data_IF_079604460538
#
_entry.id   IF_079604460538
#
_cell.length_a   1.000
_cell.length_b   1.000
_cell.length_c   1.000
_cell.angle_alpha   90.00
_cell.angle_beta   90.00
_cell.angle_gamma   90.00
#
_symmetry.space_group_name_H-M   'P 1'
#
loop_
_entity.id
_entity.type
_entity.pdbx_description
1 polymer ?
#
# COMPACT_ATOMS: atom_id res chain seq x y z
N UNK A 1 -18.36 -28.44 -48.86
CA UNK A 1 -19.35 -27.86 -48.20
C UNK A 1 -18.47 -27.69 -46.55
N UNK A 2 -17.51 -26.90 -46.46
CA UNK A 2 -16.11 -27.37 -45.59
C UNK A 2 -16.22 -25.38 -45.49
N UNK A 3 -17.12 -24.70 -45.16
CA UNK A 3 -16.66 -23.16 -45.26
C UNK A 3 -17.56 -22.66 -43.64
N UNK A 4 -18.41 -23.20 -43.23
CA UNK A 4 -19.17 -22.78 -42.03
C UNK A 4 -18.65 -22.75 -40.33
N UNK A 5 -17.45 -23.69 -40.32
CA UNK A 5 -16.85 -23.99 -38.62
C UNK A 5 -15.91 -23.01 -38.27
N UNK A 6 -15.58 -21.80 -39.14
CA UNK A 6 -14.29 -21.17 -38.58
C UNK A 6 -14.84 -19.57 -37.96
N UNK A 7 -15.96 -19.46 -37.62
CA UNK A 7 -16.82 -18.00 -37.62
C UNK A 7 -16.75 -17.96 -36.01
N UNK A 8 -17.25 -19.33 -35.71
CA UNK A 8 -17.70 -19.40 -34.08
C UNK A 8 -16.30 -19.09 -33.04
N UNK A 9 -15.04 -19.31 -33.47
CA UNK A 9 -14.34 -19.63 -32.60
C UNK A 9 -13.78 -18.20 -32.22
N UNK A 10 -13.83 -17.09 -32.91
CA UNK A 10 -13.80 -16.46 -33.33
C UNK A 10 -13.74 -15.09 -32.13
N UNK A 11 -15.44 -15.31 -31.10
CA UNK A 11 -16.15 -14.72 -30.12
C UNK A 11 -16.13 -15.04 -28.89
N UNK A 12 -15.51 -15.82 -28.26
CA UNK A 12 -15.26 -16.22 -27.26
C UNK A 12 -14.11 -16.08 -26.69
N UNK A 13 -13.34 -14.55 -26.66
CA UNK A 13 -12.39 -14.18 -26.10
C UNK A 13 -12.60 -12.62 -26.10
N UNK A 14 -14.26 -12.55 -26.32
CA UNK A 14 -14.47 -11.03 -25.55
C UNK A 14 -15.36 -11.08 -23.90
N UNK A 15 -14.67 -12.03 -23.47
CA UNK A 15 -14.84 -11.58 -21.73
C UNK A 15 -12.91 -12.08 -21.34
N UNK A 16 -12.79 -11.45 -20.85
CA UNK A 16 -12.73 -10.53 -19.77
C UNK A 16 -11.78 -9.73 -19.53
N UNK A 17 -11.85 -8.60 -19.78
CA UNK A 17 -11.40 -7.26 -19.46
C UNK A 17 -11.51 -6.64 -17.88
N UNK A 18 -12.42 -7.20 -16.76
CA UNK A 18 -12.73 -6.74 -15.36
C UNK A 18 -11.41 -6.74 -14.85
N UNK A 19 -11.19 -5.66 -14.36
CA UNK A 19 -10.32 -5.55 -13.03
C UNK A 19 -10.19 -6.36 -11.86
N UNK A 20 -10.45 -7.40 -11.41
CA UNK A 20 -10.71 -7.49 -10.06
C UNK A 20 -9.45 -7.93 -9.13
N UNK A 21 -9.52 -6.88 -8.56
CA UNK A 21 -8.69 -7.15 -7.10
C UNK A 21 -9.15 -7.66 -6.02
N UNK A 22 -8.36 -8.41 -5.29
CA UNK A 22 -8.20 -9.11 -3.94
C UNK A 22 -7.49 -8.37 -3.22
N UNK A 23 -8.36 -8.61 -1.62
CA UNK A 23 -7.37 -8.41 -0.77
C UNK A 23 -8.17 -9.08 0.65
N UNK A 24 -6.82 -10.16 1.02
CA UNK A 24 -6.98 -11.27 1.91
C UNK A 24 -6.65 -10.36 3.05
N UNK A 25 -6.10 -9.77 3.75
CA UNK A 25 -6.46 -9.34 5.37
C UNK A 25 -6.32 -7.92 5.37
N UNK A 26 -7.08 -7.55 6.09
CA UNK A 26 -6.90 -6.09 6.85
C UNK A 26 -6.16 -5.58 7.99
N UNK A 27 -5.14 -5.28 8.16
CA UNK A 27 -3.93 -4.69 8.82
C UNK A 27 -4.27 -3.53 9.90
N UNK A 28 -4.39 -3.06 10.90
CA UNK A 28 -4.85 -2.10 12.06
C UNK A 28 -3.07 -1.56 12.13
N UNK A 29 -2.89 -0.34 11.93
CA UNK A 29 -1.57 0.30 12.65
C UNK A 29 -1.90 1.19 13.69
N UNK A 30 -1.10 1.40 14.83
CA UNK A 30 -1.07 2.58 15.40
C UNK A 30 -0.27 3.40 14.62
N UNK A 31 -0.56 4.60 14.98
CA UNK A 31 0.64 6.06 14.28
C UNK A 31 0.89 6.90 15.51
N UNK A 32 2.19 7.22 15.32
CA UNK A 32 2.50 8.14 15.97
C UNK A 32 3.60 9.16 15.39
N UNK A 33 2.99 10.33 15.30
CA UNK A 33 4.07 11.79 15.34
C UNK A 33 5.00 12.02 15.75
N UNK A 34 6.25 12.18 16.21
CA UNK A 34 7.33 12.52 17.02
C UNK A 34 8.08 13.33 16.29
N UNK A 35 8.08 14.84 17.21
CA UNK A 35 8.75 15.94 16.63
C UNK A 35 10.49 15.76 17.32
N UNK A 36 11.47 15.82 17.22
CA UNK A 36 13.16 15.82 17.40
C UNK A 36 12.81 16.87 18.17
N UNK A 37 11.86 17.37 19.71
CA UNK A 37 12.69 18.06 20.62
C UNK A 37 13.69 16.96 20.82
N UNK A 38 15.02 17.00 21.18
CA UNK A 38 16.39 16.47 21.81
C UNK A 38 16.66 15.82 22.64
N UNK A 39 15.73 14.09 21.88
CA UNK A 39 16.50 13.33 23.10
C UNK A 39 15.39 13.11 24.32
N UNK A 40 14.23 13.32 23.78
CA UNK A 40 12.97 12.76 24.73
C UNK A 40 12.25 12.24 23.73
N UNK A 41 11.93 10.99 23.99
CA UNK A 41 10.83 9.91 23.52
C UNK A 41 9.34 10.52 24.36
N UNK A 42 8.77 11.56 23.66
CA UNK A 42 7.73 11.73 23.99
C UNK A 42 6.40 10.99 23.08
N UNK A 43 5.87 10.42 23.61
CA UNK A 43 4.72 9.48 23.05
C UNK A 43 3.13 10.15 22.64
N UNK A 44 3.58 10.89 21.19
CA UNK A 44 2.88 11.30 21.01
C UNK A 44 2.02 11.17 20.05
N UNK A 45 0.55 10.41 20.51
CA UNK A 45 -0.74 9.78 19.74
C UNK A 45 -0.89 10.96 18.55
N UNK A 46 -0.67 10.78 17.61
CA UNK A 46 -1.21 11.26 16.43
C UNK A 46 -2.36 10.55 16.10
N UNK A 47 -3.15 11.15 17.03
CA UNK A 47 -4.75 10.35 16.45
C UNK A 47 -4.90 11.54 15.27
N UNK A 48 -5.25 10.97 13.87
CA UNK A 48 -5.36 11.64 12.79
C UNK A 48 -6.63 12.41 13.20
N UNK A 49 -6.94 13.51 12.76
CA UNK A 49 -7.95 14.30 13.41
C UNK A 49 -8.82 14.22 12.98
N UNK A 50 -9.87 13.15 13.07
CA UNK A 50 -10.56 12.74 12.10
C UNK A 50 -12.08 13.96 12.33
N UNK A 51 -11.75 15.33 11.56
CA UNK A 51 -12.99 16.08 11.58
C UNK A 51 -13.81 15.27 10.67
N UNK A 52 -14.92 15.03 11.69
CA UNK A 52 -16.71 15.17 11.61
C UNK A 52 -17.17 13.75 11.00
N UNK A 53 -16.17 12.30 11.07
CA UNK A 53 -17.35 10.78 11.53
C UNK A 53 -17.23 10.37 12.69
N UNK A 54 -17.90 10.94 13.32
CA UNK A 54 -17.64 9.87 14.98
C UNK A 54 -18.17 8.91 15.34
N UNK A 55 -17.68 7.75 14.47
CA UNK A 55 -17.50 6.18 14.77
C UNK A 55 -16.51 5.71 15.16
N UNK A 56 -16.45 5.43 16.20
CA UNK A 56 -15.32 3.88 16.07
C UNK A 56 -14.76 3.01 14.76
N UNK A 57 -16.17 2.92 13.99
CA UNK A 57 -15.48 2.20 12.60
C UNK A 57 -14.34 3.12 11.85
N UNK A 58 -15.08 4.51 11.46
CA UNK A 58 -14.28 5.04 10.25
C UNK A 58 -13.04 5.42 11.15
N UNK A 59 -12.26 5.50 12.14
CA UNK A 59 -11.15 5.57 13.02
C UNK A 59 -10.45 4.30 12.81
N UNK A 60 -11.36 3.07 13.30
CA UNK A 60 -10.61 2.09 13.09
C UNK A 60 -10.11 1.85 11.15
N UNK A 61 -10.82 1.90 10.34
CA UNK A 61 -10.69 1.94 8.83
C UNK A 61 -9.54 2.66 8.74
N UNK A 62 -9.73 3.91 8.98
CA UNK A 62 -8.25 5.12 8.66
C UNK A 62 -6.70 4.66 8.61
N UNK A 63 -7.05 4.20 10.20
CA UNK A 63 -5.41 3.04 10.69
C UNK A 63 -5.74 1.79 10.08
N UNK A 64 -6.70 1.32 8.86
CA UNK A 64 -6.07 0.07 8.34
C UNK A 64 -5.55 0.37 7.25
N UNK A 65 -4.69 -0.52 6.67
CA UNK A 65 -4.19 -1.02 5.15
C UNK A 65 -4.75 -2.28 4.78
N UNK A 66 -5.36 -2.31 3.47
CA UNK A 66 -5.81 -3.70 2.92
C UNK A 66 -4.84 -4.38 1.72
N UNK A 67 -4.49 -5.68 2.64
CA UNK A 67 -3.45 -6.35 2.09
C UNK A 67 -3.49 -7.15 0.87
N UNK A 68 -3.43 -7.31 -0.25
CA UNK A 68 -3.10 -8.66 -1.16
C UNK A 68 -1.98 -9.12 -1.06
N UNK A 69 -2.08 -10.63 -0.37
CA UNK A 69 -0.93 -11.04 -0.33
C UNK A 69 -0.26 -11.74 -1.96
N UNK A 70 -1.22 -11.78 -2.93
CA UNK A 70 -0.63 -12.47 -4.24
C UNK A 70 -0.02 -11.23 -4.83
N UNK A 71 -0.30 -10.23 -4.94
CA UNK A 71 0.42 -8.56 -6.01
C UNK A 71 0.45 -7.92 -4.93
N UNK A 72 1.79 -7.74 -3.95
CA UNK A 72 1.76 -6.40 -3.60
C UNK A 72 2.17 -5.18 -4.23
N UNK A 73 2.13 -5.09 -5.28
CA UNK A 73 1.71 -3.61 -5.79
C UNK A 73 0.97 -3.31 -6.26
N UNK A 74 -0.08 -3.83 -5.50
CA UNK A 74 -1.42 -3.46 -5.39
C UNK A 74 -2.59 -3.42 -4.06
N UNK A 75 -2.40 -1.63 -3.62
CA UNK A 75 -2.90 -0.88 -2.06
C UNK A 75 -3.92 -0.65 -2.32
N UNK A 76 -4.63 -0.76 -1.37
CA UNK A 76 -6.32 0.18 -1.42
C UNK A 76 -5.78 0.71 0.07
N UNK A 77 -6.01 2.05 0.02
CA UNK A 77 -5.82 2.87 1.56
C UNK A 77 -6.98 3.84 1.64
N UNK A 78 -7.23 3.21 2.48
CA UNK A 78 -8.48 4.74 3.23
C UNK A 78 -8.29 6.10 3.79
N UNK A 79 -8.73 7.26 3.69
CA UNK A 79 -8.06 8.41 3.95
C UNK A 79 -9.51 9.28 3.48
N UNK A 80 -9.20 10.62 4.39
CA UNK A 80 -10.29 11.60 4.15
C UNK A 80 -9.51 12.46 3.49
N UNK A 81 -10.45 12.91 2.04
CA UNK A 81 -10.20 13.96 1.32
C UNK A 81 -11.86 15.04 1.05
N UNK A 82 -11.52 15.72 0.93
CA UNK A 82 -12.52 17.22 1.18
C UNK A 82 -13.83 16.59 2.06
N UNK A 83 -13.77 16.44 3.05
CA UNK A 83 -14.26 15.82 3.92
C UNK A 83 -15.20 14.54 4.36
N UNK A 84 -14.77 14.00 2.95
CA UNK A 84 -15.65 12.58 3.23
C UNK A 84 -14.33 11.57 2.97
N UNK A 85 -14.66 10.38 3.21
CA UNK A 85 -13.96 8.99 3.50
C UNK A 85 -13.74 8.35 2.14
N UNK A 86 -12.86 8.49 1.60
CA UNK A 86 -12.60 8.02 0.36
C UNK A 86 -11.47 7.01 0.51
N UNK A 87 -11.80 5.81 -0.55
CA UNK A 87 -10.40 4.49 -1.03
C UNK A 87 -9.67 5.00 -1.91
N UNK A 88 -8.37 4.70 -2.23
CA UNK A 88 -7.84 4.61 -3.16
C UNK A 88 -6.74 3.29 -3.64
N UNK A 89 -7.18 2.95 -4.54
CA UNK A 89 -6.85 1.70 -4.99
C UNK A 89 -5.38 2.69 -6.02
N UNK A 90 -4.63 1.61 -5.56
CA UNK A 90 -3.09 2.02 -6.61
C UNK A 90 -2.29 0.72 -6.81
N UNK A 91 -2.52 0.46 -8.61
CA UNK A 91 -1.77 -0.57 -8.52
C UNK A 91 -0.74 -0.14 -10.12
N UNK A 92 0.95 -0.50 -9.00
CA UNK A 92 2.05 0.50 -9.62
C UNK A 92 2.65 -0.28 -10.96
N UNK A 93 2.52 -2.07 -10.96
CA UNK A 93 2.66 -2.09 -12.27
C UNK A 93 1.95 -1.67 -13.53
N UNK A 94 0.43 -2.02 -13.59
CA UNK A 94 -0.21 -1.11 -14.32
C UNK A 94 -0.02 0.33 -14.38
N UNK A 95 -0.05 1.12 -13.47
CA UNK A 95 -0.01 2.28 -13.33
C UNK A 95 -1.12 2.62 -13.39
N UNK A 96 -2.13 2.40 -12.46
CA UNK A 96 -3.50 2.79 -12.25
C UNK A 96 -3.67 3.20 -11.28
N UNK A 97 -4.87 3.67 -11.30
CA UNK A 97 -5.73 4.30 -9.62
C UNK A 97 -6.81 4.70 -10.01
N UNK A 98 -7.47 4.35 -8.78
CA UNK A 98 -8.93 4.30 -8.51
C UNK A 98 -9.40 4.94 -7.07
N UNK A 99 -10.59 5.61 -7.41
CA UNK A 99 -10.58 6.45 -6.36
C UNK A 99 -12.36 5.96 -5.77
N UNK A 100 -12.49 5.92 -4.72
CA UNK A 100 -13.76 5.37 -4.41
C UNK A 100 -14.71 6.08 -3.55
N UNK A 101 -15.72 6.46 -3.13
CA UNK A 101 -15.93 7.02 -1.68
C UNK A 101 -16.38 5.38 -1.10
N UNK A 102 -15.98 5.29 0.65
CA UNK A 102 -16.11 4.25 1.56
C UNK A 102 -17.37 4.86 2.35
N UNK A 103 -18.57 3.65 1.56
CA UNK A 103 -19.86 4.33 2.60
C UNK A 103 -19.85 3.05 3.75
N UNK A 104 -20.46 3.33 4.75
CA UNK A 104 -21.06 2.45 5.78
C UNK A 104 -21.98 1.41 4.88
N UNK A 105 -21.46 -0.23 5.27
CA UNK A 105 -22.06 -0.95 5.22
C UNK A 105 -22.32 -1.93 6.50
N UNK A 106 -23.12 -1.57 7.54
CA UNK A 106 -23.34 -2.45 8.45
C UNK A 106 -23.59 -4.01 8.34
N UNK A 107 -24.21 -4.27 7.14
CA UNK A 107 -24.74 -6.00 6.67
C UNK A 107 -23.36 -6.39 6.14
N UNK A 108 -22.39 -5.94 6.17
CA UNK A 108 -20.75 -6.38 5.51
C UNK A 108 -20.49 -6.71 6.81
N UNK A 109 -20.45 -7.92 7.87
CA UNK A 109 -19.86 -8.18 9.20
C UNK A 109 -18.13 -8.15 8.76
N UNK A 110 -17.41 -8.59 7.47
CA UNK A 110 -16.35 -8.90 7.24
C UNK A 110 -15.61 -7.34 7.61
N UNK A 111 -16.29 -6.21 6.63
CA UNK A 111 -15.00 -5.02 6.53
C UNK A 111 -16.00 -4.27 7.13
N UNK A 112 -17.69 -3.66 7.15
CA UNK A 112 -18.43 -2.63 7.79
C UNK A 112 -18.38 -1.75 6.82
N UNK A 113 -17.95 -2.18 5.33
CA UNK A 113 -18.21 -0.73 4.56
C UNK A 113 -18.06 -1.42 2.73
N UNK A 114 -18.72 -0.82 2.22
CA UNK A 114 -19.02 -0.65 0.68
C UNK A 114 -18.15 0.14 -0.31
N UNK A 115 -17.66 -0.10 -1.49
CA UNK A 115 -16.44 1.36 -2.20
C UNK A 115 -17.67 1.43 -3.44
N UNK A 116 -17.96 2.57 -3.75
CA UNK A 116 -18.76 3.29 -4.84
C UNK A 116 -17.28 3.93 -5.44
N UNK A 117 -17.34 2.99 -6.72
CA UNK A 117 -16.10 3.75 -7.56
C UNK A 117 -16.64 5.23 -8.33
N UNK A 118 -15.66 6.42 -8.15
CA UNK A 118 -15.80 7.35 -8.47
C UNK A 118 -15.57 7.59 -10.23
N UNK A 119 -13.93 7.41 -10.17
CA UNK A 119 -13.36 7.35 -11.58
C UNK A 119 -12.30 6.93 -11.27
N UNK A 120 -11.29 6.13 -12.71
CA UNK A 120 -10.06 5.95 -12.95
C UNK A 120 -9.49 6.76 -13.36
N UNK A 121 -8.33 7.50 -12.83
CA UNK A 121 -6.87 8.07 -13.41
C UNK A 121 -5.77 7.59 -13.43
N UNK A 122 -4.79 8.10 -14.90
CA UNK A 122 -3.68 7.39 -15.15
C UNK A 122 -3.21 7.94 -13.71
N UNK A 123 -1.91 7.51 -13.31
CA UNK A 123 -0.91 8.05 -12.03
C UNK A 123 -0.28 8.50 -13.27
N UNK A 124 -0.52 10.00 -12.36
CA UNK A 124 0.21 11.44 -12.94
C UNK A 124 1.75 11.38 -11.90
N UNK A 125 2.12 10.27 -12.25
CA UNK A 125 3.47 10.54 -11.36
C UNK A 125 4.66 9.85 -12.24
N UNK A 126 5.96 10.84 -12.65
CA UNK A 126 6.81 10.93 -13.26
C UNK A 126 7.84 9.93 -12.33
N UNK A 127 8.30 8.72 -12.46
CA UNK A 127 9.27 7.95 -11.51
C UNK A 127 10.38 8.93 -12.13
N UNK A 128 10.47 9.87 -13.51
CA UNK A 128 11.66 10.63 -13.40
C UNK A 128 12.60 11.66 -12.05
N UNK A 129 11.86 11.66 -11.59
CA UNK A 129 12.31 12.48 -10.41
C UNK A 129 13.39 11.97 -9.16
N UNK A 130 12.99 10.68 -9.14
CA UNK A 130 14.01 10.08 -7.96
C UNK A 130 14.96 9.39 -8.45
N UNK A 131 15.73 9.48 -9.42
CA UNK A 131 16.47 8.90 -10.53
C UNK A 131 17.84 8.90 -10.08
N UNK A 132 18.38 8.96 -8.87
CA UNK A 132 19.32 8.36 -8.16
C UNK A 132 19.87 8.28 -6.75
N UNK A 133 18.37 7.64 -6.31
CA UNK A 133 18.20 7.23 -4.48
C UNK A 133 19.12 5.89 -4.24
N UNK A 134 20.25 6.30 -3.29
CA UNK A 134 21.05 5.37 -3.28
C UNK A 134 20.28 3.89 -1.81
N UNK A 135 20.01 3.25 -1.74
CA UNK A 135 19.45 2.90 -0.13
C UNK A 135 20.79 1.98 0.23
N UNK A 136 20.60 2.46 1.28
CA UNK A 136 22.27 1.06 2.15
C UNK A 136 21.05 0.38 3.40
N UNK A 137 21.28 -0.48 3.12
CA UNK A 137 20.96 -1.53 4.46
C UNK A 137 21.77 -1.59 5.55
N UNK A 138 21.44 -1.28 7.48
CA UNK A 138 22.42 -2.03 8.27
C UNK A 138 21.11 -2.89 9.16
N UNK A 139 21.63 -4.10 8.96
CA UNK A 139 21.61 -4.50 10.20
C UNK A 139 21.66 -4.37 11.46
N UNK A 140 20.74 -4.24 12.29
CA UNK A 140 20.96 -3.21 13.89
C UNK A 140 21.26 -4.99 14.17
N UNK A 141 20.09 -5.49 14.31
CA UNK A 141 19.94 -7.24 15.42
C UNK A 141 19.08 -8.29 14.33
N UNK A 142 18.94 -9.24 15.00
CA UNK A 142 18.34 -10.53 14.13
C UNK A 142 16.91 -10.29 13.44
N UNK A 143 16.05 -9.07 13.86
CA UNK A 143 14.64 -8.62 13.82
C UNK A 143 14.89 -7.03 12.92
N UNK A 144 15.73 -6.34 13.51
CA UNK A 144 15.80 -4.71 13.40
C UNK A 144 16.98 -4.74 12.12
N UNK A 145 16.27 -3.74 11.08
CA UNK A 145 16.71 -3.01 9.92
C UNK A 145 17.09 -1.62 10.09
N UNK A 146 18.15 -1.03 9.59
CA UNK A 146 18.13 0.75 9.50
C UNK A 146 18.12 0.43 7.81
N UNK A 147 16.95 1.17 7.01
CA UNK A 147 17.20 1.43 5.78
C UNK A 147 17.92 2.59 5.41
N UNK A 148 18.77 3.68 4.85
CA UNK A 148 19.20 4.82 4.63
C UNK A 148 18.88 5.08 3.08
N UNK A 149 18.46 6.09 3.33
CA UNK A 149 18.25 6.98 1.33
C UNK A 149 18.82 7.99 1.54
N UNK A 150 19.80 8.38 0.47
CA UNK A 150 20.36 9.72 0.25
C UNK A 150 20.41 9.67 -1.34
N UNK A 151 20.19 11.13 -1.81
CA UNK A 151 20.23 11.29 -3.02
C UNK A 151 22.04 11.46 -3.81
N UNK A 152 21.87 10.92 -4.65
CA UNK A 152 23.32 10.92 -4.92
C UNK A 152 24.48 9.53 -4.18
N UNK A 153 25.75 10.38 -4.63
CA UNK A 153 26.73 9.34 -4.22
C UNK A 153 26.84 9.02 -2.89
N UNK A 154 26.88 10.47 -1.71
CA UNK A 154 27.15 11.23 -0.77
C UNK A 154 25.89 10.11 0.43
N UNK A 155 26.85 9.29 1.17
CA UNK A 155 26.44 8.43 1.88
C UNK A 155 26.46 9.60 3.70
N UNK A 156 26.80 10.64 3.14
CA UNK A 156 26.95 11.49 4.64
C UNK A 156 25.86 12.06 5.27
N UNK A 157 24.90 12.50 4.33
CA UNK A 157 23.59 13.01 4.62
C UNK A 157 22.51 12.52 4.13
N UNK A 158 21.84 11.45 4.50
CA UNK A 158 20.76 10.40 4.52
C UNK A 158 19.47 11.45 4.26
N UNK A 159 18.88 11.67 3.17
CA UNK A 159 17.84 12.21 3.32
C UNK A 159 16.59 12.00 4.35
N UNK A 160 16.71 10.50 4.10
CA UNK A 160 15.84 9.29 4.94
C UNK A 160 16.20 8.41 5.32
N UNK A 161 15.49 7.91 7.22
CA UNK A 161 15.79 7.01 7.58
C UNK A 161 14.73 5.97 7.68
N UNK A 162 14.81 4.99 7.59
CA UNK A 162 13.68 3.99 7.90
C UNK A 162 13.98 2.77 8.96
N UNK A 163 13.95 2.66 9.82
CA UNK A 163 13.86 1.50 11.04
C UNK A 163 12.40 0.84 10.71
N UNK A 164 12.91 -0.54 10.44
CA UNK A 164 12.03 -1.57 10.27
C UNK A 164 12.23 -2.64 11.36
N UNK A 165 10.87 -3.09 12.22
CA UNK A 165 11.53 -4.29 13.01
C UNK A 165 10.53 -5.34 12.06
N UNK A 166 11.29 -6.32 11.67
CA UNK A 166 10.38 -7.43 10.82
C UNK A 166 10.34 -8.53 11.97
N UNK A 167 9.53 -9.61 11.30
CA UNK A 167 9.03 -11.05 12.53
C UNK A 167 9.01 -12.20 11.52
N UNK A 168 9.36 -12.93 12.18
CA UNK A 168 9.17 -14.26 11.03
C UNK A 168 7.74 -14.43 10.89
N UNK A 169 6.98 -14.96 10.27
CA UNK A 169 5.28 -15.31 9.93
C UNK A 169 5.36 -16.74 9.12
N UNK A 170 4.73 -17.43 9.87
CA UNK A 170 4.07 -18.73 9.32
C UNK A 170 2.31 -18.69 8.74
N UNK A 171 2.18 -17.37 8.80
CA UNK A 171 0.84 -17.17 8.00
C UNK A 171 1.19 -16.23 6.64
N UNK A 172 0.36 -16.59 5.54
CA UNK A 172 0.30 -16.33 4.43
C UNK A 172 0.25 -14.57 4.39
N UNK A 173 -0.13 -14.03 5.48
CA UNK A 173 0.27 -11.98 5.51
C UNK A 173 1.47 -12.04 5.03
N UNK A 174 2.60 -12.87 4.77
CA UNK A 174 4.03 -12.86 4.84
C UNK A 174 4.06 -12.30 2.93
N UNK A 175 4.28 -10.90 3.08
CA UNK A 175 4.74 -10.42 1.61
C UNK A 175 4.63 -8.83 1.89
N UNK A 176 3.96 -7.98 2.86
CA UNK A 176 3.71 -6.63 3.85
C UNK A 176 4.74 -6.38 4.37
N UNK A 177 5.89 -5.66 3.39
CA UNK A 177 6.83 -4.73 3.67
C UNK A 177 6.25 -3.34 3.85
N UNK A 178 5.55 -3.25 4.06
CA UNK A 178 4.86 -1.90 4.01
C UNK A 178 5.22 -0.82 5.03
N UNK A 179 6.19 -0.49 4.30
CA UNK A 179 6.67 1.32 4.79
C UNK A 179 6.06 2.38 4.19
N UNK A 180 5.44 3.04 5.34
CA UNK A 180 4.16 3.84 5.01
C UNK A 180 5.39 5.19 4.47
N UNK A 181 5.81 5.21 3.07
CA UNK A 181 6.73 5.68 2.26
C UNK A 181 5.68 6.21 1.17
N UNK A 182 6.33 7.17 0.80
CA UNK A 182 5.94 7.35 -1.15
C UNK A 182 5.97 6.64 -1.80
N UNK A 183 4.71 5.47 -2.22
CA UNK A 183 4.75 4.65 -3.25
C UNK A 183 6.40 4.05 -3.96
N UNK A 184 7.20 5.11 -4.42
CA UNK A 184 7.94 4.28 -5.00
C UNK A 184 9.11 4.10 -4.23
N UNK A 185 9.77 4.90 -3.06
CA UNK A 185 10.20 5.12 -2.13
C UNK A 185 10.06 3.47 -1.37
N UNK A 186 8.59 3.48 -0.89
CA UNK A 186 8.22 2.27 -0.51
C UNK A 186 8.94 1.13 -1.04
N UNK A 187 8.71 0.65 -1.96
CA UNK A 187 8.93 -0.03 -3.31
C UNK A 187 10.46 -0.49 -3.09
N UNK A 188 11.61 0.43 -3.44
CA UNK A 188 12.88 0.24 -3.47
C UNK A 188 13.58 0.06 -1.69
N UNK A 189 12.31 0.12 -0.63
CA UNK A 189 13.18 0.34 0.73
C UNK A 189 12.87 -1.75 0.81
N UNK A 190 11.40 -1.79 0.25
CA UNK A 190 11.43 -3.23 0.73
C UNK A 190 12.45 -4.23 -0.07
N UNK A 191 12.87 -3.97 -1.37
CA UNK A 191 13.68 -4.37 -2.49
C UNK A 191 15.11 -4.67 -1.81
N UNK A 192 14.82 -3.46 -0.61
CA UNK A 192 16.59 -3.27 -0.41
C UNK A 192 16.74 -4.19 0.57
N UNK A 193 15.71 -4.21 1.84
CA UNK A 193 14.91 -5.06 2.88
C UNK A 193 15.74 -6.49 2.11
N UNK A 194 14.85 -6.81 1.45
CA UNK A 194 14.74 -8.16 0.87
C UNK A 194 15.86 -8.69 0.86
N UNK A 195 17.28 -8.25 0.06
CA UNK A 195 18.19 -9.00 -0.33
C UNK A 195 18.64 -9.00 0.98
N UNK A 196 18.20 -8.32 2.34
CA UNK A 196 18.94 -8.88 3.54
C UNK A 196 18.84 -9.89 3.96
N UNK A 197 17.17 -10.30 3.73
CA UNK A 197 16.66 -11.27 4.51
C UNK A 197 16.34 -12.81 3.89
N UNK A 198 16.38 -13.89 4.56
CA UNK A 198 16.44 -15.26 4.08
C UNK A 198 15.51 -15.49 2.86
N UNK A 199 15.73 -15.53 1.90
CA UNK A 199 15.12 -16.09 0.64
C UNK A 199 13.54 -17.07 1.06
N UNK A 200 14.44 -18.19 2.59
CA UNK A 200 13.27 -19.13 2.27
C UNK A 200 12.26 -18.95 3.59
N UNK A 201 12.21 -17.83 4.42
CA UNK A 201 11.63 -17.45 5.39
C UNK A 201 10.56 -16.48 4.71
N UNK A 202 9.21 -15.88 5.75
CA UNK A 202 8.24 -15.47 5.35
C UNK A 202 8.36 -14.34 6.57
N UNK A 203 8.58 -13.34 6.17
CA UNK A 203 8.97 -12.13 6.84
C UNK A 203 7.71 -10.68 6.68
N UNK A 204 7.16 -10.22 7.90
CA UNK A 204 6.30 -8.99 7.59
C UNK A 204 7.00 -7.67 8.33
N UNK A 205 6.84 -6.13 8.50
CA UNK A 205 7.07 -5.49 9.16
C UNK A 205 6.26 -5.30 9.91
N UNK A 206 6.57 -5.59 11.21
CA UNK A 206 5.56 -5.35 12.14
C UNK A 206 5.64 -4.03 12.65
N UNK A 207 6.67 -3.13 12.62
CA UNK A 207 6.51 -2.14 13.02
C UNK A 207 7.71 -1.12 11.91
N UNK A 208 7.71 0.18 12.14
CA UNK A 208 8.55 1.10 11.53
C UNK A 208 8.39 2.55 12.06
N UNK A 209 9.76 2.77 11.61
CA UNK A 209 9.72 4.36 12.39
C UNK A 209 10.70 5.28 10.95
N UNK A 210 9.96 6.41 10.50
CA UNK A 210 10.78 6.84 9.14
C UNK A 210 11.26 8.49 9.58
N UNK A 211 12.44 8.73 9.60
CA UNK A 211 13.24 10.04 10.09
C UNK A 211 13.09 10.75 8.33
N UNK A 212 12.68 11.56 8.44
CA UNK A 212 12.64 12.88 7.58
C UNK A 212 13.78 13.48 7.66
N UNK A 213 14.92 14.23 6.86
CA UNK A 213 16.04 15.36 7.06
C UNK A 213 15.32 16.94 7.59
N UNK A 214 13.72 16.95 7.74
CA UNK A 214 13.16 18.13 8.34
C UNK A 214 12.46 17.93 9.99
N UNK A 215 13.10 16.85 10.70
CA UNK A 215 13.34 16.84 11.87
C UNK A 215 11.88 15.93 12.68
N UNK A 216 11.12 15.42 11.66
CA UNK A 216 10.25 14.53 12.22
C UNK A 216 10.03 12.98 11.87
N UNK A 217 9.90 12.49 12.97
CA UNK A 217 10.01 10.60 12.76
C UNK A 217 8.49 10.39 12.86
N UNK A 218 8.08 9.55 12.17
CA UNK A 218 6.82 9.13 11.77
C UNK A 218 7.09 7.29 12.32
N UNK A 219 6.02 6.78 13.46
CA UNK A 219 6.28 5.74 13.70
C UNK A 219 4.86 4.89 14.09
N UNK A 220 5.03 3.83 12.86
CA UNK A 220 4.22 2.88 13.01
C UNK A 220 4.00 1.49 13.60
N UNK A 221 2.96 0.73 14.16
CA UNK A 221 2.92 -0.41 14.68
C UNK A 221 2.06 -1.33 14.30
N UNK A 222 2.16 -2.78 13.65
CA UNK A 222 0.67 -2.99 13.71
C UNK A 222 0.11 -3.89 15.10
N UNK A 223 -0.76 -3.26 15.35
CA UNK A 223 -1.74 -3.68 16.39
C UNK A 223 -3.01 -5.04 15.73
N UNK A 224 -3.16 -5.19 14.71
CA UNK A 224 -4.09 -6.32 14.38
C UNK A 224 -3.70 -6.97 13.14
N UNK A 225 -4.19 -7.70 13.19
CA UNK A 225 -4.38 -8.41 11.60
C UNK A 225 -5.49 -9.19 11.51
N UNK A 226 -6.55 -8.83 10.54
CA UNK A 226 -7.40 -9.56 10.13
C UNK A 226 -8.14 -10.33 8.84
N UNK A 227 -8.23 -11.88 8.94
CA UNK A 227 -8.45 -12.20 7.55
C UNK A 227 -9.98 -11.78 7.09
N UNK A 228 -9.49 -11.23 5.94
CA UNK A 228 -10.72 -10.63 4.89
C UNK A 228 -10.80 -11.28 3.57
N UNK A 229 -12.57 -10.91 2.67
CA UNK A 229 -12.55 -11.69 1.68
C UNK A 229 -12.90 -10.29 0.83
N UNK A 230 -12.44 -8.99 0.96
CA UNK A 230 -12.46 -7.95 0.33
C UNK A 230 -12.13 -8.49 -1.39
N UNK A 231 -13.40 -8.02 -2.61
CA UNK A 231 -13.17 -7.84 -3.83
C UNK A 231 -13.36 -6.91 -4.41
N UNK A 232 -13.28 -6.48 -5.09
CA UNK A 232 -13.19 -5.07 -5.86
C UNK A 232 -13.41 -5.51 -7.49
N UNK A 233 -14.15 -5.36 -7.81
CA UNK A 233 -14.68 -5.22 -9.38
C UNK A 233 -14.83 -4.16 -9.78
N UNK A 234 -13.66 -3.51 -11.07
CA UNK A 234 -14.24 -1.76 -11.50
C UNK A 234 -15.00 -2.43 -12.55
N UNK A 235 -15.84 -1.25 -12.70
CA UNK A 235 -16.82 -1.54 -14.04
C UNK A 235 -15.60 -1.40 -15.38
N UNK A 236 -16.32 -2.03 -16.49
CA UNK A 236 -15.17 -2.08 -17.61
C UNK A 236 -15.97 -0.55 -18.42
N UNK A 237 -15.05 0.45 -18.93
CA UNK A 237 -15.11 1.44 -19.50
C UNK A 237 -14.28 1.49 -20.91
N UNK A 238 -14.72 2.38 -21.45
CA UNK A 238 -13.55 2.86 -23.02
C UNK A 238 -12.51 2.94 -22.75
N UNK A 239 -11.92 4.05 -21.85
CA UNK A 239 -11.21 4.78 -21.04
C UNK A 239 -10.36 3.63 -20.61
N UNK A 240 -10.99 2.58 -19.85
CA UNK A 240 -10.02 1.60 -19.16
C UNK A 240 -9.57 0.64 -20.89
N UNK A 241 -10.11 0.39 -21.36
CA UNK A 241 -10.21 -0.90 -22.45
C UNK A 241 -8.84 0.32 -23.39
N UNK A 242 -8.48 1.43 -23.39
CA UNK A 242 -8.03 1.66 -23.81
C UNK A 242 -6.11 2.07 -23.14
N UNK A 243 -6.57 2.28 -21.90
CA UNK A 243 -5.28 2.13 -21.06
C UNK A 243 -4.83 0.88 -21.35
N UNK A 244 -5.57 -0.17 -20.92
CA UNK A 244 -5.36 -1.91 -21.20
C UNK A 244 -4.11 -1.75 -22.42
N UNK A 245 -4.89 -1.60 -23.40
CA UNK A 245 -4.23 -1.89 -24.98
C UNK A 245 -2.84 -0.89 -24.98
N UNK A 246 -2.50 0.57 -24.30
CA UNK A 246 -1.13 0.70 -24.63
C UNK A 246 0.03 0.00 -24.34
N UNK A 247 0.06 -1.02 -23.39
CA UNK A 247 1.08 -1.98 -22.80
C UNK A 247 1.39 -3.06 -23.65
N UNK A 248 0.58 -3.93 -24.64
CA UNK A 248 0.46 -5.14 -25.51
C UNK A 248 1.42 -4.90 -26.42
#
# INVERSE_FOLDING_TARGET
>A
MNRLLFIFCSFASASFFGQDYSFDYMVHQERQELKNTDGEKIQGSVIYQAHKLNTAVAEKLLSSDMINTSDPSVKLSIGYYDGKLMATLSDTERQLFHTFYVLPDFKNKETGFKLQHIRSARFGFSASKYKKEIHKVRKINDEVYEILSFDGVDAKTSNLSVKVNVVENTDDITNVLDVDAPLIKSARILEALKKELDPRKNYFINEHAISNGSGFTFYSKVTEAKKINLKIDLPESPRMKRLMKVKQ
#
